data_IF_755046314932
#
_entry.id   IF_755046314932
#
_cell.length_a   1.000
_cell.length_b   1.000
_cell.length_c   1.000
_cell.angle_alpha   90.00
_cell.angle_beta   90.00
_cell.angle_gamma   90.00
#
_symmetry.space_group_name_H-M   'P 1'
#
loop_
_entity.id
_entity.type
_entity.pdbx_description
1 polymer ?
#
# COMPACT_ATOMS: atom_id res chain seq x y z
N UNK A 1 -27.56 -5.26 35.46
CA UNK A 1 -26.71 -5.44 33.91
C UNK A 1 -25.40 -4.92 34.86
N UNK A 2 -24.20 -5.33 34.52
CA UNK A 2 -22.89 -5.07 35.08
C UNK A 2 -22.50 -4.07 34.02
N UNK A 3 -21.22 -2.91 34.56
CA UNK A 3 -20.81 -1.98 33.80
C UNK A 3 -19.90 -2.70 32.78
N UNK A 4 -19.67 -3.77 33.03
CA UNK A 4 -18.47 -4.82 32.21
C UNK A 4 -19.19 -5.67 30.86
N UNK A 5 -20.78 -6.03 31.41
CA UNK A 5 -21.31 -6.30 30.70
C UNK A 5 -21.56 -5.58 29.18
N UNK A 6 -22.09 -4.17 29.23
CA UNK A 6 -22.45 -3.27 28.47
C UNK A 6 -21.03 -2.49 27.58
N UNK A 7 -19.79 -2.93 28.42
CA UNK A 7 -18.75 -2.79 27.81
C UNK A 7 -18.68 -3.92 26.65
N UNK A 8 -18.41 -5.35 26.87
CA UNK A 8 -18.59 -6.63 26.01
C UNK A 8 -19.68 -6.29 25.14
N UNK A 9 -20.97 -5.76 25.24
CA UNK A 9 -21.82 -5.70 24.07
C UNK A 9 -21.32 -4.53 23.00
N UNK A 10 -21.02 -3.52 23.43
CA UNK A 10 -20.22 -2.32 22.84
C UNK A 10 -18.87 -2.90 22.00
N UNK A 11 -18.37 -3.50 22.52
CA UNK A 11 -17.36 -4.62 21.27
C UNK A 11 -17.88 -5.17 20.42
N UNK A 12 -18.78 -6.36 20.79
CA UNK A 12 -19.46 -7.12 19.84
C UNK A 12 -20.52 -6.02 18.79
N UNK A 13 -21.11 -5.12 19.02
CA UNK A 13 -21.45 -4.32 18.05
C UNK A 13 -20.50 -3.60 17.03
N UNK A 14 -19.63 -3.00 17.40
CA UNK A 14 -18.36 -2.43 17.02
C UNK A 14 -17.71 -3.51 15.91
N UNK A 15 -17.81 -5.09 16.46
CA UNK A 15 -17.33 -5.50 15.34
C UNK A 15 -18.21 -6.02 14.28
N UNK A 16 -19.51 -6.02 14.64
CA UNK A 16 -20.58 -6.46 13.85
C UNK A 16 -20.92 -5.32 12.52
N UNK A 17 -20.51 -4.01 13.13
CA UNK A 17 -20.28 -3.01 12.44
C UNK A 17 -19.17 -3.17 11.30
N UNK A 18 -17.73 -3.32 12.33
CA UNK A 18 -16.96 -3.27 10.81
C UNK A 18 -17.39 -4.37 9.61
N UNK A 19 -17.87 -5.45 10.31
CA UNK A 19 -17.75 -6.45 9.41
C UNK A 19 -18.91 -5.87 8.18
N UNK A 20 -20.07 -5.24 8.24
CA UNK A 20 -21.14 -4.66 7.78
C UNK A 20 -20.44 -4.02 6.49
N UNK A 21 -19.01 -2.72 7.57
CA UNK A 21 -18.88 -1.87 6.21
C UNK A 21 -17.46 -2.67 5.50
N UNK A 22 -17.08 -4.02 5.89
CA UNK A 22 -16.64 -4.72 4.72
C UNK A 22 -17.15 -4.91 3.43
N UNK A 23 -18.43 -5.55 3.94
CA UNK A 23 -19.03 -5.77 2.95
C UNK A 23 -19.38 -4.91 1.77
N UNK A 24 -19.82 -3.56 2.87
CA UNK A 24 -20.00 -2.30 1.78
C UNK A 24 -18.75 -2.15 0.80
N UNK A 25 -17.57 -2.35 1.39
CA UNK A 25 -16.23 -1.79 0.88
C UNK A 25 -15.89 -2.67 -0.10
N UNK A 26 -16.75 -4.41 -0.43
CA UNK A 26 -16.63 -5.38 -1.42
C UNK A 26 -17.09 -4.95 -2.17
N UNK A 27 -18.74 -4.27 -1.96
CA UNK A 27 -19.58 -4.60 -2.89
C UNK A 27 -19.54 -3.20 -3.39
N UNK A 28 -18.93 -2.20 -3.26
CA UNK A 28 -18.53 -0.34 -3.61
C UNK A 28 -17.42 -1.07 -4.99
N UNK A 29 -16.62 -1.74 -4.61
CA UNK A 29 -15.19 -2.25 -5.54
C UNK A 29 -15.85 -3.46 -6.57
N UNK A 30 -17.09 -4.02 -6.56
CA UNK A 30 -17.79 -4.70 -7.15
C UNK A 30 -18.43 -4.46 -8.67
N UNK A 31 -18.35 -2.88 -8.35
CA UNK A 31 -19.11 -2.27 -9.80
C UNK A 31 -18.36 -2.18 -10.97
N UNK A 32 -17.60 -2.81 -11.10
CA UNK A 32 -16.37 -3.28 -12.30
C UNK A 32 -16.59 -4.48 -11.98
N UNK A 33 -16.71 -5.03 -13.37
CA UNK A 33 -17.36 -6.33 -13.78
C UNK A 33 -15.88 -7.23 -13.52
N UNK A 34 -15.45 -7.91 -12.61
CA UNK A 34 -14.38 -9.42 -12.48
C UNK A 34 -14.80 -9.77 -11.44
N UNK A 35 -14.86 -11.46 -11.96
CA UNK A 35 -15.61 -12.79 -11.36
C UNK A 35 -15.49 -12.81 -10.30
N UNK A 36 -16.30 -13.41 -9.38
CA UNK A 36 -16.16 -13.87 -8.13
C UNK A 36 -15.02 -15.09 -8.50
N UNK A 37 -14.19 -15.52 -7.48
CA UNK A 37 -14.19 -16.89 -6.74
C UNK A 37 -13.98 -16.81 -5.25
N UNK A 38 -14.90 -17.49 -4.54
CA UNK A 38 -15.11 -17.39 -3.03
C UNK A 38 -14.00 -18.08 -2.63
N UNK A 39 -13.40 -18.57 -1.66
CA UNK A 39 -13.27 -19.07 -0.45
C UNK A 39 -13.14 -20.27 -0.74
N UNK A 40 -11.82 -21.34 -0.01
CA UNK A 40 -11.24 -21.21 1.40
C UNK A 40 -9.67 -21.51 1.45
N UNK A 41 -9.31 -20.63 2.51
CA UNK A 41 -8.45 -20.89 3.04
C UNK A 41 -8.13 -22.40 3.38
N UNK A 42 -7.11 -23.39 3.29
CA UNK A 42 -5.98 -23.37 4.31
C UNK A 42 -4.36 -23.53 3.48
N UNK A 43 -3.84 -22.75 4.57
CA UNK A 43 -2.48 -23.22 4.60
C UNK A 43 -1.67 -23.23 3.32
N UNK A 44 -0.98 -22.15 2.60
CA UNK A 44 0.78 -21.94 2.27
C UNK A 44 1.18 -20.74 2.64
N UNK A 45 2.83 -20.60 3.84
CA UNK A 45 3.42 -19.92 2.91
C UNK A 45 3.26 -18.53 2.96
N UNK A 46 4.36 -18.19 3.69
CA UNK A 46 5.69 -17.23 3.99
C UNK A 46 5.87 -17.31 2.74
N UNK A 47 5.73 -15.84 1.70
CA UNK A 47 6.26 -15.64 0.92
C UNK A 47 6.05 -14.16 1.82
N UNK A 48 7.04 -13.68 2.75
CA UNK A 48 8.33 -13.45 2.66
C UNK A 48 8.55 -12.91 0.93
N UNK A 49 7.97 -12.19 0.20
CA UNK A 49 8.47 -11.72 -0.93
C UNK A 49 8.97 -10.34 -0.26
N UNK A 50 9.98 -10.14 -0.17
CA UNK A 50 10.95 -9.33 0.19
C UNK A 50 10.68 -7.86 -0.02
N UNK A 51 11.04 -7.18 1.06
CA UNK A 51 10.91 -5.69 1.26
C UNK A 51 11.36 -4.49 0.25
N UNK A 52 10.60 -5.19 -0.89
CA UNK A 52 10.94 -3.98 -2.06
C UNK A 52 9.89 -2.91 -1.89
N UNK A 53 10.26 -1.52 -1.76
CA UNK A 53 9.46 -0.23 -1.89
C UNK A 53 8.02 -0.36 -2.60
N UNK A 54 6.83 -0.63 -2.29
CA UNK A 54 6.30 0.04 -3.50
C UNK A 54 6.22 1.04 -4.45
N UNK A 55 5.30 0.71 -5.18
CA UNK A 55 5.96 2.12 -6.42
C UNK A 55 4.98 3.46 -5.68
N UNK A 56 4.18 3.12 -5.01
CA UNK A 56 3.51 4.59 -4.74
C UNK A 56 4.39 4.51 -3.30
N UNK A 57 4.80 4.18 -2.61
CA UNK A 57 5.77 4.53 -1.55
C UNK A 57 7.21 5.47 -2.02
N UNK A 58 7.66 5.02 -3.25
CA UNK A 58 8.59 5.18 -3.94
C UNK A 58 8.40 6.93 -4.51
N UNK A 59 7.26 7.11 -4.98
CA UNK A 59 6.71 8.23 -5.96
C UNK A 59 6.01 9.31 -4.48
N UNK A 60 5.53 8.95 -3.32
CA UNK A 60 5.49 9.76 -2.32
C UNK A 60 7.03 10.21 -1.99
N UNK A 61 8.03 9.16 -1.43
CA UNK A 61 8.79 10.25 -0.99
C UNK A 61 9.61 10.77 -2.18
N UNK A 62 9.84 10.38 -2.97
CA UNK A 62 10.41 11.33 -4.58
C UNK A 62 9.37 12.60 -4.79
N UNK A 63 8.17 12.44 -4.30
CA UNK A 63 7.53 13.57 -4.94
C UNK A 63 7.60 14.63 -3.54
N UNK A 64 7.94 14.27 -2.60
CA UNK A 64 8.30 15.23 -1.44
C UNK A 64 9.72 15.85 -1.33
N UNK A 65 10.93 14.67 -1.65
CA UNK A 65 11.84 15.83 -2.02
C UNK A 65 11.46 16.41 -3.41
N UNK A 66 10.81 16.47 -4.67
CA UNK A 66 10.76 17.18 -5.08
C UNK A 66 9.88 18.73 -4.87
N UNK A 67 9.30 18.45 -4.01
CA UNK A 67 8.78 19.73 -3.42
C UNK A 67 9.63 20.30 -2.59
N UNK A 68 10.41 19.53 -2.00
CA UNK A 68 12.03 20.90 -1.08
C UNK A 68 12.34 20.89 -2.39
N UNK A 69 12.42 21.19 -2.92
CA UNK A 69 13.47 21.88 -4.50
C UNK A 69 14.25 20.84 -5.16
N UNK A 70 14.26 19.83 -5.05
CA UNK A 70 15.13 18.91 -5.38
C UNK A 70 14.44 17.85 -6.49
N UNK A 71 14.33 18.43 -7.48
CA UNK A 71 13.55 17.99 -8.18
C UNK A 71 14.11 17.64 -9.89
N UNK A 72 14.84 18.87 -9.62
CA UNK A 72 15.81 18.03 -10.52
C UNK A 72 17.03 16.86 -10.53
N UNK A 73 17.24 17.00 -8.90
CA UNK A 73 18.25 15.73 -9.05
C UNK A 73 17.54 14.38 -8.58
N UNK A 74 16.41 14.30 -8.43
CA UNK A 74 15.23 13.57 -8.44
C UNK A 74 15.11 13.11 -10.05
N UNK A 75 15.04 13.53 -10.85
CA UNK A 75 14.94 13.44 -12.43
C UNK A 75 16.23 13.17 -12.55
N UNK A 76 16.89 13.79 -12.38
CA UNK A 76 18.50 13.43 -12.77
C UNK A 76 18.62 11.79 -12.47
N UNK A 77 18.32 11.65 -10.89
CA UNK A 77 18.41 10.02 -10.37
C UNK A 77 17.84 9.27 -11.40
N UNK A 78 16.50 9.10 -11.83
CA UNK A 78 15.61 8.39 -12.47
C UNK A 78 16.63 7.84 -13.75
N UNK A 79 16.93 9.21 -14.35
CA UNK A 79 17.32 9.28 -15.79
C UNK A 79 18.97 8.38 -15.35
N UNK A 80 19.71 8.00 -13.94
CA UNK A 80 21.09 7.74 -14.64
C UNK A 80 20.59 6.21 -14.35
N UNK A 81 19.23 5.84 -13.84
CA UNK A 81 18.88 4.32 -13.62
C UNK A 81 17.97 4.17 -15.00
N UNK A 82 18.06 4.73 -16.13
CA UNK A 82 17.64 4.91 -17.86
C UNK A 82 16.24 4.60 -17.43
N UNK A 83 15.44 5.30 -16.82
CA UNK A 83 14.69 5.66 -16.72
C UNK A 83 14.00 7.06 -16.95
N UNK A 84 12.77 7.80 -17.38
CA UNK A 84 12.42 8.45 -17.79
C UNK A 84 11.46 9.20 -16.88
N UNK A 85 10.51 7.99 -16.68
CA UNK A 85 9.42 8.32 -15.24
C UNK A 85 10.10 6.79 -14.22
N UNK A 86 9.63 7.76 -12.93
CA UNK A 86 9.48 5.60 -11.85
C UNK A 86 8.56 4.97 -11.99
N UNK A 87 7.74 4.86 -13.05
CA UNK A 87 6.92 3.77 -13.92
C UNK A 87 7.67 2.80 -14.74
N UNK A 88 8.77 3.62 -14.89
CA UNK A 88 9.70 3.35 -16.59
C UNK A 88 11.21 2.18 -15.70
N UNK A 89 11.22 2.74 -14.42
CA UNK A 89 12.43 1.71 -13.39
C UNK A 89 12.24 0.59 -12.89
N UNK A 90 13.05 -0.38 -13.32
CA UNK A 90 12.55 -2.09 -12.46
C UNK A 90 12.70 -1.93 -11.03
N UNK A 91 11.42 -2.67 -10.34
CA UNK A 91 11.46 -2.99 -8.99
C UNK A 91 12.85 -3.21 -8.14
N UNK A 92 13.77 -3.66 -8.98
CA UNK A 92 14.68 -4.07 -8.38
C UNK A 92 15.83 -2.79 -8.04
N UNK A 93 15.53 -1.55 -8.93
CA UNK A 93 16.21 -0.35 -8.89
C UNK A 93 15.92 0.50 -7.77
N UNK A 94 14.36 0.04 -7.23
CA UNK A 94 13.49 1.21 -6.16
C UNK A 94 14.12 1.26 -5.12
N UNK A 95 14.67 0.44 -4.35
CA UNK A 95 15.30 0.38 -3.05
C UNK A 95 17.10 0.88 -3.34
N UNK A 96 17.69 0.74 -4.27
CA UNK A 96 18.96 2.17 -4.47
C UNK A 96 18.55 3.36 -4.67
N UNK A 97 16.98 3.66 -5.52
CA UNK A 97 16.40 5.14 -6.20
C UNK A 97 15.86 5.53 -4.71
N UNK A 98 15.25 4.93 -3.53
CA UNK A 98 14.63 5.38 -2.32
C UNK A 98 16.07 5.59 -1.64
N UNK A 99 17.53 5.32 -1.46
CA UNK A 99 18.77 5.80 -0.48
C UNK A 99 19.37 6.96 -1.27
N UNK A 100 19.62 6.84 -2.53
CA UNK A 100 20.25 8.02 -3.42
C UNK A 100 18.80 9.03 -3.24
N UNK A 101 17.22 8.91 -3.08
CA UNK A 101 16.71 9.94 -3.02
C UNK A 101 16.84 10.70 -1.73
N UNK A 102 17.01 9.47 -0.33
CA UNK A 102 17.20 10.13 1.12
C UNK A 102 18.20 10.50 1.60
N UNK A 103 19.53 10.17 0.60
CA UNK A 103 20.74 11.44 0.42
C UNK A 103 20.75 12.60 -0.26
N UNK A 104 20.16 13.40 -0.89
CA UNK A 104 19.80 14.30 -1.31
C UNK A 104 19.39 15.38 -0.25
#
# INVERSE_FOLDING_TARGET
MSKTKLFLQVVEDVQALADSLQELAVAMKTNEPEPQVETPEPTMETKSEVKQPTLEEVRGLLARKSQEGKSTEVKALIEKYGASRLSDVPTENYAALVADAEGL
#
